data_IF_428265884828
#
_entry.id   IF_428265884828
#
_cell.length_a   1.000
_cell.length_b   1.000
_cell.length_c   1.000
_cell.angle_alpha   90.00
_cell.angle_beta   90.00
_cell.angle_gamma   90.00
#
_symmetry.space_group_name_H-M   'P 1'
#
loop_
_entity.id
_entity.type
_entity.pdbx_description
1 polymer ?
#
# COMPACT_ATOMS: atom_id res chain seq x y z
N UNK A 1 -51.51 -19.75 9.87
CA UNK A 1 -52.16 -20.54 11.39
C UNK A 1 -51.30 -21.66 12.04
N UNK A 2 -50.70 -21.64 12.90
CA UNK A 2 -50.14 -22.55 13.78
C UNK A 2 -49.13 -21.20 14.57
N UNK A 3 -49.23 -21.67 16.30
CA UNK A 3 -48.59 -20.25 17.07
C UNK A 3 -47.52 -20.68 17.15
N UNK A 4 -46.64 -19.51 17.44
CA UNK A 4 -45.24 -19.17 17.78
C UNK A 4 -44.76 -19.55 19.55
N UNK A 5 -43.36 -20.36 19.05
CA UNK A 5 -42.86 -20.83 20.26
C UNK A 5 -42.30 -19.24 20.83
N UNK A 6 -42.88 -19.02 21.96
CA UNK A 6 -41.45 -18.14 22.75
C UNK A 6 -40.68 -18.96 24.06
N UNK A 7 -39.60 -18.72 23.48
CA UNK A 7 -38.52 -19.21 24.35
C UNK A 7 -39.17 -18.49 26.13
N UNK A 8 -38.97 -19.14 26.78
CA UNK A 8 -38.77 -18.50 28.27
C UNK A 8 -37.28 -18.32 28.40
N UNK A 9 -36.99 -16.67 29.13
CA UNK A 9 -36.08 -17.00 29.34
C UNK A 9 -36.14 -17.58 31.07
N UNK A 10 -35.55 -18.28 31.86
CA UNK A 10 -35.03 -19.07 32.46
C UNK A 10 -33.93 -17.93 33.19
N UNK A 11 -34.31 -16.70 33.48
CA UNK A 11 -32.79 -16.31 35.03
C UNK A 11 -33.49 -14.72 35.32
N UNK A 12 -34.49 -14.42 36.63
CA UNK A 12 -34.71 -13.05 37.32
C UNK A 12 -33.50 -12.27 37.24
N UNK A 13 -34.36 -11.34 36.91
CA UNK A 13 -33.42 -10.20 36.84
C UNK A 13 -32.46 -9.83 38.03
N UNK A 14 -31.23 -10.06 37.45
CA UNK A 14 -30.24 -9.56 38.13
C UNK A 14 -29.65 -8.06 37.76
N UNK A 15 -29.91 -6.90 38.66
CA UNK A 15 -30.39 -5.51 38.71
C UNK A 15 -28.55 -5.70 38.54
N UNK A 16 -27.86 -5.01 37.61
CA UNK A 16 -26.94 -4.62 37.46
C UNK A 16 -26.22 -3.42 38.37
N UNK A 17 -26.15 -3.16 39.41
CA UNK A 17 -25.77 -2.09 40.23
C UNK A 17 -24.59 -0.88 39.22
N UNK A 18 -24.66 -0.61 38.30
CA UNK A 18 -24.00 0.24 37.34
C UNK A 18 -24.28 1.95 38.02
N UNK A 19 -23.18 2.32 38.60
CA UNK A 19 -23.08 3.49 38.89
C UNK A 19 -23.04 3.86 40.60
N UNK A 20 -22.19 3.55 41.24
CA UNK A 20 -21.95 4.95 42.34
C UNK A 20 -20.94 4.48 42.96
N UNK A 21 -19.42 5.43 42.21
CA UNK A 21 -18.54 5.45 43.66
C UNK A 21 -18.41 6.50 44.64
N UNK A 22 -19.96 5.56 45.48
CA UNK A 22 -20.32 6.56 46.71
C UNK A 22 -20.61 5.43 47.41
N UNK A 23 -19.36 5.35 48.79
CA UNK A 23 -20.43 5.70 50.23
C UNK A 23 -20.88 3.79 50.14
N UNK A 24 -20.05 2.88 50.42
CA UNK A 24 -20.77 1.28 50.68
C UNK A 24 -21.28 1.44 52.00
N UNK A 25 -22.81 1.75 52.42
CA UNK A 25 -23.30 2.34 53.16
C UNK A 25 -23.02 1.59 54.82
N UNK A 26 -22.23 2.28 55.65
CA UNK A 26 -21.82 2.45 56.85
C UNK A 26 -23.23 2.21 57.42
N UNK A 27 -24.45 2.52 57.27
CA UNK A 27 -25.40 1.79 58.15
C UNK A 27 -26.13 0.42 58.10
N UNK A 28 -25.65 0.07 56.27
CA UNK A 28 -25.43 -1.88 56.43
C UNK A 28 -24.52 -2.67 57.12
N UNK A 29 -23.22 -1.94 57.15
CA UNK A 29 -22.34 -2.70 57.94
C UNK A 29 -22.47 -2.28 59.56
N UNK A 30 -22.88 -1.51 60.23
CA UNK A 30 -23.37 -1.10 61.58
C UNK A 30 -24.65 -2.10 61.34
N UNK A 31 -25.63 -1.98 61.02
CA UNK A 31 -26.55 -2.99 61.51
C UNK A 31 -25.94 -4.45 61.28
N UNK A 32 -25.33 -4.86 60.16
CA UNK A 32 -24.67 -6.26 60.31
C UNK A 32 -23.88 -6.67 61.39
N UNK A 33 -22.94 -5.51 62.57
CA UNK A 33 -22.08 -5.41 63.15
C UNK A 33 -23.04 -5.75 64.11
N UNK A 34 -24.67 -4.76 64.40
CA UNK A 34 -25.53 -4.94 65.58
C UNK A 34 -26.41 -6.28 65.72
N UNK A 35 -25.99 -6.58 64.80
CA UNK A 35 -27.24 -8.09 65.03
C UNK A 35 -26.24 -9.48 65.36
N UNK A 36 -25.29 -9.10 65.94
CA UNK A 36 -24.36 -10.68 66.21
C UNK A 36 -24.76 -10.61 67.91
N UNK A 37 -24.98 -9.79 68.58
CA UNK A 37 -24.61 -9.81 70.28
C UNK A 37 -25.06 -11.19 71.38
N UNK A 38 -24.60 -12.08 71.13
CA UNK A 38 -24.81 -13.16 72.15
C UNK A 38 -23.20 -14.08 71.77
N UNK A 39 -22.63 -14.58 72.59
CA UNK A 39 -21.42 -14.86 72.60
C UNK A 39 -20.54 -15.77 71.81
N UNK A 40 -21.31 -16.44 70.35
CA UNK A 40 -20.59 -16.91 69.42
C UNK A 40 -20.54 -15.34 68.52
N UNK A 41 -20.96 -14.43 68.53
CA UNK A 41 -20.51 -13.26 68.26
C UNK A 41 -19.16 -12.80 67.91
N UNK A 42 -18.44 -12.58 68.75
CA UNK A 42 -16.75 -12.27 68.61
C UNK A 42 -16.03 -12.50 67.38
N UNK A 43 -16.27 -14.14 67.77
CA UNK A 43 -15.32 -14.55 66.30
C UNK A 43 -16.02 -14.34 64.82
N UNK A 44 -17.44 -14.29 65.07
CA UNK A 44 -18.26 -13.74 63.83
C UNK A 44 -17.97 -12.47 63.82
N UNK A 45 -18.10 -11.18 63.94
CA UNK A 45 -17.16 -9.96 64.26
C UNK A 45 -15.97 -9.76 63.69
N UNK A 46 -15.15 -10.56 64.44
CA UNK A 46 -13.16 -10.45 63.82
C UNK A 46 -13.53 -11.31 62.30
N UNK A 47 -14.42 -12.16 62.28
CA UNK A 47 -14.24 -12.76 60.53
C UNK A 47 -14.50 -11.61 59.65
N UNK A 48 -15.78 -10.80 59.69
CA UNK A 48 -16.35 -9.82 59.35
C UNK A 48 -14.84 -8.67 59.05
N UNK A 49 -14.31 -8.24 59.96
CA UNK A 49 -13.50 -7.50 60.08
C UNK A 49 -12.38 -7.57 59.05
N UNK A 50 -11.97 -9.05 59.44
CA UNK A 50 -10.78 -9.66 58.63
C UNK A 50 -11.62 -9.35 57.02
N UNK A 51 -12.88 -10.04 56.77
CA UNK A 51 -13.07 -9.97 55.37
C UNK A 51 -12.99 -8.18 54.98
N UNK A 52 -13.00 -7.37 55.58
CA UNK A 52 -13.52 -5.97 55.15
C UNK A 52 -12.14 -5.98 55.20
N UNK A 53 -10.82 -5.73 55.59
CA UNK A 53 -9.51 -5.63 55.50
C UNK A 53 -9.14 -6.52 53.65
N UNK A 54 -9.72 -7.60 53.87
CA UNK A 54 -9.37 -8.43 52.69
C UNK A 54 -9.84 -7.46 51.38
N UNK A 55 -11.09 -7.42 51.69
CA UNK A 55 -11.98 -6.53 50.25
C UNK A 55 -11.14 -5.15 49.99
N UNK A 56 -10.85 -4.33 51.06
CA UNK A 56 -10.20 -3.60 51.37
C UNK A 56 -8.64 -3.63 50.07
N UNK A 57 -7.95 -4.48 50.56
CA UNK A 57 -6.80 -4.62 50.23
C UNK A 57 -6.70 -4.94 48.61
N UNK A 58 -7.77 -6.22 48.68
CA UNK A 58 -7.69 -6.10 47.25
C UNK A 58 -8.71 -5.34 46.40
N UNK A 59 -9.32 -4.16 46.72
CA UNK A 59 -9.92 -3.31 45.78
C UNK A 59 -8.88 -2.51 45.49
N UNK A 60 -7.98 -2.15 46.23
CA UNK A 60 -6.39 -1.51 46.03
C UNK A 60 -5.81 -1.69 45.25
N UNK A 61 -5.59 -3.46 44.96
CA UNK A 61 -4.86 -3.89 44.17
C UNK A 61 -5.41 -3.88 42.86
N UNK A 62 -6.55 -4.06 42.75
CA UNK A 62 -7.36 -3.78 42.07
C UNK A 62 -7.14 -2.15 40.98
N UNK A 63 -7.58 -1.60 41.72
CA UNK A 63 -7.32 0.02 41.56
C UNK A 63 -5.53 0.08 40.57
N UNK A 64 -4.90 -0.15 41.09
CA UNK A 64 -3.32 -0.38 40.42
C UNK A 64 -3.13 -0.86 39.40
N UNK A 65 -3.67 -2.15 39.49
CA UNK A 65 -3.80 -3.21 38.17
C UNK A 65 -4.73 -2.44 37.12
N UNK A 66 -6.01 -1.87 36.93
CA UNK A 66 -6.72 -0.91 36.37
C UNK A 66 -5.60 -0.25 35.60
N UNK A 67 -5.04 0.73 36.56
CA UNK A 67 -4.08 2.18 35.73
C UNK A 67 -2.89 1.45 34.91
N UNK A 68 -1.97 0.37 35.40
CA UNK A 68 -1.04 -0.20 35.13
C UNK A 68 -1.29 -0.69 33.46
N UNK A 69 -2.59 -1.45 33.70
CA UNK A 69 -3.28 -1.74 32.50
C UNK A 69 -3.24 -0.49 31.49
N UNK A 70 -3.64 0.33 31.63
CA UNK A 70 -4.26 1.72 31.29
C UNK A 70 -2.80 2.14 30.37
N UNK A 71 -1.88 2.24 31.42
CA UNK A 71 -0.48 2.81 31.03
C UNK A 71 0.31 1.85 30.07
N UNK A 72 -0.14 0.51 29.82
CA UNK A 72 0.76 -0.30 29.16
C UNK A 72 -0.13 -0.59 27.68
N UNK A 73 -1.38 0.01 28.17
CA UNK A 73 -2.23 -0.23 26.67
C UNK A 73 -1.96 1.15 25.87
N UNK A 74 -1.79 2.47 26.79
CA UNK A 74 -1.17 3.34 25.72
C UNK A 74 0.05 3.50 25.46
N UNK A 75 1.45 2.43 26.21
CA UNK A 75 2.42 2.40 25.70
C UNK A 75 2.24 1.56 24.52
N UNK A 76 1.71 1.07 24.40
CA UNK A 76 1.61 -0.06 23.04
C UNK A 76 0.33 0.40 21.93
N UNK A 77 -0.35 1.69 22.69
CA UNK A 77 -0.96 2.23 20.88
C UNK A 77 -0.01 3.38 20.68
N UNK A 78 1.02 3.92 21.51
CA UNK A 78 1.88 4.98 20.89
C UNK A 78 3.13 4.31 20.28
N UNK A 79 3.07 2.73 20.60
CA UNK A 79 3.97 1.87 19.94
C UNK A 79 3.84 1.57 18.37
N UNK A 80 2.31 1.13 18.05
CA UNK A 80 1.80 0.89 16.89
C UNK A 80 1.27 2.04 16.32
N UNK A 81 1.30 3.26 16.61
CA UNK A 81 1.19 4.66 15.98
C UNK A 81 2.17 4.70 14.97
N UNK A 82 3.20 4.72 15.94
CA UNK A 82 4.64 4.80 15.07
C UNK A 82 4.98 3.98 14.68
N UNK A 83 4.39 2.73 14.48
CA UNK A 83 5.02 1.92 13.39
C UNK A 83 4.88 1.80 12.36
N UNK A 84 3.14 2.36 12.37
CA UNK A 84 2.20 2.70 11.10
C UNK A 84 2.29 3.70 10.41
N UNK A 85 2.79 4.79 10.86
CA UNK A 85 3.37 6.02 10.56
C UNK A 85 4.86 6.00 9.97
N UNK A 86 5.82 5.32 10.07
CA UNK A 86 7.10 4.51 9.68
C UNK A 86 6.36 3.73 8.07
N UNK A 87 5.29 3.19 8.43
CA UNK A 87 5.34 2.17 7.43
C UNK A 87 4.42 3.15 6.66
N UNK A 88 3.88 3.96 6.89
CA UNK A 88 3.39 5.03 5.89
C UNK A 88 4.16 5.57 4.70
N UNK A 89 5.41 5.85 5.53
CA UNK A 89 6.81 6.64 5.03
C UNK A 89 7.39 6.11 4.08
N UNK A 90 7.68 4.82 4.75
CA UNK A 90 8.37 4.00 3.84
C UNK A 90 7.38 3.63 1.95
N UNK A 91 6.43 2.80 2.26
CA UNK A 91 5.64 2.93 1.13
C UNK A 91 5.05 4.33 0.49
N UNK A 92 5.54 5.84 0.50
CA UNK A 92 5.29 6.20 -0.14
C UNK A 92 6.36 6.46 -0.81
N UNK A 93 7.93 6.29 -0.02
CA UNK A 93 8.55 6.22 -1.01
C UNK A 93 9.25 5.16 -1.99
N UNK A 94 8.70 3.87 -1.54
CA UNK A 94 8.72 2.77 -2.31
C UNK A 94 7.38 3.26 -3.90
N UNK A 95 6.46 4.05 -3.73
CA UNK A 95 5.47 4.86 -4.58
C UNK A 95 6.09 5.30 -5.49
N UNK A 96 7.09 6.40 -4.92
CA UNK A 96 7.60 7.21 -5.56
C UNK A 96 8.95 6.27 -6.74
N UNK A 97 9.48 6.04 -5.91
CA UNK A 97 10.58 4.59 -6.77
C UNK A 97 9.71 3.06 -7.93
N UNK A 98 8.72 3.14 -7.90
CA UNK A 98 7.69 2.68 -8.91
C UNK A 98 7.40 3.42 -9.50
N UNK A 99 7.05 4.55 -9.39
CA UNK A 99 6.52 5.70 -10.19
C UNK A 99 7.38 5.66 -11.13
N UNK A 100 8.99 6.15 -10.90
CA UNK A 100 10.17 6.43 -11.42
C UNK A 100 10.71 5.18 -12.72
N UNK A 101 10.49 4.15 -12.19
CA UNK A 101 10.95 2.56 -12.95
C UNK A 101 9.59 2.53 -14.04
N UNK A 102 8.35 2.59 -13.50
CA UNK A 102 7.15 3.00 -14.80
C UNK A 102 7.79 3.82 -15.96
N UNK A 103 7.98 5.64 -15.42
CA UNK A 103 8.09 6.13 -16.70
C UNK A 103 9.50 5.80 -17.17
N UNK A 104 10.99 5.45 -16.36
CA UNK A 104 11.96 4.79 -17.44
C UNK A 104 11.28 3.93 -18.25
N UNK A 105 10.62 2.50 -17.52
CA UNK A 105 10.00 1.30 -18.43
C UNK A 105 9.52 2.16 -19.69
N UNK A 106 8.44 2.71 -19.77
CA UNK A 106 7.41 3.44 -20.43
C UNK A 106 8.77 4.33 -21.50
N UNK A 107 9.47 4.68 -21.24
CA UNK A 107 10.58 5.82 -21.90
C UNK A 107 11.41 4.76 -22.67
N UNK A 108 12.30 3.59 -22.36
CA UNK A 108 12.98 2.37 -22.96
C UNK A 108 11.97 1.98 -23.68
N UNK A 109 11.21 1.27 -23.56
CA UNK A 109 9.85 0.58 -24.48
C UNK A 109 9.88 1.72 -25.88
N UNK A 110 9.72 2.97 -25.47
CA UNK A 110 9.51 3.95 -27.01
C UNK A 110 10.78 3.95 -27.46
N UNK A 111 11.75 4.06 -27.05
CA UNK A 111 13.16 3.87 -27.94
C UNK A 111 13.09 2.73 -28.64
N UNK A 112 12.96 1.39 -27.87
CA UNK A 112 12.95 0.39 -28.47
C UNK A 112 12.15 0.03 -29.83
N UNK A 113 11.31 0.68 -29.83
CA UNK A 113 9.91 0.72 -30.53
C UNK A 113 10.58 1.60 -32.23
N UNK A 114 10.99 2.22 -31.71
CA UNK A 114 11.39 3.64 -32.69
C UNK A 114 12.95 3.04 -33.28
N UNK A 115 13.44 2.39 -32.59
CA UNK A 115 14.87 1.37 -33.18
C UNK A 115 14.48 0.67 -34.07
N UNK A 116 13.28 0.08 -33.85
CA UNK A 116 12.81 -1.09 -34.58
C UNK A 116 12.04 -0.26 -35.97
N UNK A 117 11.56 0.53 -35.95
CA UNK A 117 10.72 1.16 -36.80
C UNK A 117 12.40 1.58 -38.05
N UNK A 118 13.40 2.46 -37.44
CA UNK A 118 14.16 2.69 -38.03
C UNK A 118 15.05 1.79 -38.95
N UNK A 119 15.35 0.38 -38.48
CA UNK A 119 16.04 -0.64 -38.99
C UNK A 119 15.08 -1.41 -39.96
N UNK A 120 13.72 -0.93 -39.69
CA UNK A 120 13.23 -1.39 -41.02
C UNK A 120 12.87 -0.85 -42.26
N UNK A 121 12.83 0.65 -41.84
CA UNK A 121 13.24 1.59 -42.52
C UNK A 121 14.73 1.51 -43.71
N UNK A 122 15.58 1.37 -42.98
CA UNK A 122 16.89 1.23 -43.47
C UNK A 122 17.31 -0.38 -44.10
N UNK A 123 15.84 -1.16 -43.95
CA UNK A 123 16.36 -2.21 -44.83
C UNK A 123 15.66 -1.90 -45.72
N UNK A 124 13.78 -1.14 -46.23
CA UNK A 124 13.53 -1.03 -46.96
C UNK A 124 14.43 -0.26 -47.79
N UNK A 125 15.10 1.05 -47.65
CA UNK A 125 15.93 1.79 -48.53
C UNK A 125 17.17 1.37 -48.62
N UNK A 126 17.31 -0.21 -48.37
CA UNK A 126 18.47 -0.93 -48.95
C UNK A 126 18.01 -1.84 -49.92
N UNK A 127 16.72 -2.05 -50.05
CA UNK A 127 16.19 -2.59 -50.95
C UNK A 127 15.80 -2.03 -52.46
N UNK A 128 15.75 -0.91 -51.91
CA UNK A 128 15.90 0.42 -53.06
C UNK A 128 17.26 1.21 -53.68
N UNK A 129 18.10 0.64 -53.22
CA UNK A 129 19.58 0.74 -53.35
C UNK A 129 20.38 2.09 -53.45
N UNK A 130 19.57 2.88 -51.98
CA UNK A 130 19.98 3.86 -51.81
C UNK A 130 21.76 4.18 -51.01
N UNK A 131 22.38 4.95 -52.01
CA UNK A 131 23.62 4.69 -51.55
C UNK A 131 24.28 4.89 -50.40
N UNK A 132 25.16 4.22 -50.17
CA UNK A 132 25.82 4.31 -48.60
C UNK A 132 26.17 5.59 -48.61
N UNK A 133 26.27 6.74 -49.09
CA UNK A 133 26.81 7.92 -48.92
C UNK A 133 25.91 8.95 -48.47
N UNK A 134 24.61 8.49 -49.50
CA UNK A 134 23.30 9.24 -48.75
C UNK A 134 22.79 9.03 -47.53
N UNK A 135 22.83 8.03 -47.41
CA UNK A 135 22.44 7.12 -45.76
C UNK A 135 23.18 7.85 -45.02
N UNK A 136 24.71 7.72 -45.29
CA UNK A 136 25.48 8.40 -43.96
C UNK A 136 25.28 9.90 -43.89
N UNK A 137 24.93 10.20 -45.09
CA UNK A 137 24.65 12.00 -44.86
C UNK A 137 23.62 12.22 -43.80
N UNK A 138 22.35 11.87 -44.21
CA UNK A 138 21.51 11.72 -43.72
C UNK A 138 21.41 11.08 -41.78
N UNK A 139 22.04 10.52 -42.00
CA UNK A 139 22.53 9.83 -40.23
C UNK A 139 23.35 11.01 -39.54
N UNK A 140 24.31 11.54 -40.44
CA UNK A 140 25.67 12.78 -39.37
C UNK A 140 25.16 13.58 -39.86
N UNK A 141 23.96 14.05 -40.51
CA UNK A 141 23.59 15.85 -40.49
C UNK A 141 22.16 15.39 -39.40
N UNK A 142 21.61 14.35 -39.32
CA UNK A 142 20.20 14.39 -38.25
C UNK A 142 21.33 14.48 -36.89
N UNK A 143 22.31 13.90 -36.64
CA UNK A 143 22.89 13.60 -35.52
C UNK A 143 23.49 15.55 -34.98
N UNK A 144 24.00 16.12 -36.38
CA UNK A 144 24.34 17.06 -35.92
C UNK A 144 23.60 18.23 -35.83
N UNK A 145 22.07 17.60 -36.56
CA UNK A 145 21.24 18.73 -35.93
C UNK A 145 20.48 18.78 -34.96
N UNK A 146 20.50 17.50 -34.08
CA UNK A 146 20.27 17.47 -32.56
C UNK A 146 21.09 17.82 -31.45
N UNK A 147 22.85 17.79 -31.58
CA UNK A 147 23.93 18.75 -31.00
C UNK A 147 24.02 19.28 -30.17
N UNK A 148 22.44 19.72 -29.45
CA UNK A 148 22.52 20.47 -28.27
C UNK A 148 22.98 20.05 -26.80
N UNK A 149 23.94 20.02 -26.32
CA UNK A 149 24.52 19.81 -25.07
C UNK A 149 23.37 20.05 -23.68
N UNK A 150 22.48 20.53 -24.06
CA UNK A 150 21.37 20.61 -22.92
C UNK A 150 20.40 19.65 -22.87
N UNK A 151 20.10 18.51 -23.71
CA UNK A 151 19.10 17.83 -23.66
C UNK A 151 20.06 16.19 -23.52
N UNK A 152 19.55 16.13 -21.88
CA UNK A 152 20.26 14.96 -21.42
C UNK A 152 18.89 13.81 -21.61
N UNK A 153 18.57 12.27 -21.21
CA UNK A 153 18.08 11.27 -21.57
C UNK A 153 16.99 11.39 -22.86
N UNK A 154 16.42 12.88 -22.56
CA UNK A 154 15.33 12.70 -22.93
C UNK A 154 15.67 13.30 -25.05
N UNK A 155 16.75 13.30 -25.58
CA UNK A 155 17.39 13.55 -26.83
C UNK A 155 17.49 12.22 -27.53
N UNK A 156 17.82 11.51 -26.83
CA UNK A 156 17.74 10.22 -27.62
C UNK A 156 16.18 9.75 -28.24
N UNK A 157 15.31 10.23 -27.80
CA UNK A 157 13.93 10.30 -28.10
C UNK A 157 13.55 11.04 -29.25
N UNK A 158 14.41 12.29 -29.45
CA UNK A 158 14.12 13.20 -30.40
C UNK A 158 15.26 12.70 -31.80
N UNK A 159 16.29 12.48 -31.26
CA UNK A 159 17.07 11.92 -32.30
C UNK A 159 16.60 11.11 -33.27
N UNK A 160 16.31 9.87 -32.33
CA UNK A 160 15.19 8.86 -33.39
C UNK A 160 14.15 9.43 -33.90
N UNK A 161 13.55 10.07 -33.33
CA UNK A 161 12.77 10.57 -33.74
C UNK A 161 12.65 11.65 -35.52
N UNK A 162 13.57 12.27 -34.85
CA UNK A 162 13.92 13.19 -36.33
C UNK A 162 14.79 12.41 -37.46
N UNK A 163 14.99 10.87 -37.18
CA UNK A 163 16.29 10.03 -38.12
C UNK A 163 15.12 9.65 -38.85
N UNK A 164 14.05 8.83 -37.99
CA UNK A 164 12.63 8.43 -38.41
C UNK A 164 12.10 9.24 -39.32
N UNK A 165 12.03 10.04 -39.15
CA UNK A 165 11.67 11.17 -40.47
C UNK A 165 11.97 11.68 -41.57
N UNK A 166 13.60 11.42 -41.53
CA UNK A 166 14.33 11.81 -42.44
C UNK A 166 14.69 10.45 -43.67
N UNK A 167 14.72 9.28 -43.01
CA UNK A 167 14.56 8.26 -43.79
C UNK A 167 13.36 7.89 -44.35
N UNK A 168 12.35 7.89 -43.60
CA UNK A 168 10.77 8.31 -44.33
C UNK A 168 10.81 8.88 -45.41
N UNK A 169 11.17 10.17 -45.27
CA UNK A 169 11.42 11.00 -46.10
C UNK A 169 11.66 10.62 -47.73
N UNK A 170 13.03 9.98 -47.55
CA UNK A 170 13.85 9.13 -48.42
C UNK A 170 13.35 8.11 -49.33
N UNK A 171 12.14 7.67 -48.81
CA UNK A 171 10.85 6.20 -49.90
C UNK A 171 10.45 7.18 -51.00
N UNK A 172 10.15 8.89 -50.73
CA UNK A 172 8.79 9.12 -51.21
C UNK A 172 9.84 9.66 -52.61
N UNK A 173 10.93 9.91 -52.71
CA UNK A 173 11.96 10.03 -53.69
C UNK A 173 12.03 8.91 -54.88
N UNK A 174 11.70 7.64 -54.47
CA UNK A 174 12.16 6.53 -55.22
C UNK A 174 11.17 6.38 -56.08
N UNK A 175 10.30 7.60 -56.25
CA UNK A 175 9.02 6.94 -57.36
C UNK A 175 9.71 7.30 -58.39
N UNK A 176 10.48 6.16 -59.06
CA UNK A 176 10.83 5.69 -60.81
C UNK A 176 10.12 4.06 -60.50
N UNK A 177 9.09 3.86 -60.64
CA UNK A 177 7.92 2.85 -60.71
C UNK A 177 7.45 2.01 -59.58
N UNK A 178 6.54 1.22 -59.81
CA UNK A 178 5.76 0.45 -58.47
C UNK A 178 6.72 -1.02 -58.75
N UNK A 179 7.85 -1.48 -57.61
CA UNK A 179 8.22 -2.36 -57.53
C UNK A 179 7.63 -3.57 -56.67
N UNK A 180 7.13 -4.70 -57.50
CA UNK A 180 5.97 -5.65 -56.57
C UNK A 180 6.34 -6.09 -54.80
N UNK A 181 5.30 -6.05 -54.24
CA UNK A 181 5.28 -6.49 -52.64
C UNK A 181 5.90 -7.88 -52.85
N UNK A 182 6.84 -8.26 -52.58
CA UNK A 182 7.43 -9.96 -52.97
C UNK A 182 7.23 -10.38 -51.38
N UNK A 183 6.74 -11.51 -51.29
CA UNK A 183 6.47 -12.10 -50.51
C UNK A 183 7.24 -12.29 -48.87
N UNK A 184 7.35 -11.36 -48.23
CA UNK A 184 8.19 -11.70 -46.76
C UNK A 184 7.33 -11.26 -45.74
N UNK A 185 6.24 -10.90 -45.61
CA UNK A 185 5.72 -10.70 -44.74
C UNK A 185 5.13 -11.74 -43.61
N UNK A 186 5.50 -12.44 -43.70
CA UNK A 186 4.76 -14.45 -43.16
C UNK A 186 5.83 -14.74 -42.33
N UNK A 187 7.06 -13.90 -41.57
CA UNK A 187 7.74 -14.86 -40.31
C UNK A 187 7.97 -13.43 -39.16
N UNK A 188 6.98 -12.67 -38.55
CA UNK A 188 7.65 -12.00 -37.66
C UNK A 188 6.62 -12.03 -36.57
N UNK A 189 5.43 -12.80 -36.49
CA UNK A 189 4.48 -13.49 -35.64
C UNK A 189 4.91 -14.65 -34.41
N UNK A 190 5.85 -14.14 -33.73
CA UNK A 190 6.39 -15.09 -32.95
C UNK A 190 7.20 -14.53 -32.17
N UNK A 191 7.01 -13.87 -31.18
CA UNK A 191 6.90 -13.51 -29.95
C UNK A 191 6.38 -13.02 -28.88
N UNK A 192 5.57 -14.14 -28.30
CA UNK A 192 5.39 -14.20 -26.89
C UNK A 192 5.99 -14.39 -25.75
N UNK A 193 6.50 -13.32 -25.27
CA UNK A 193 7.13 -13.30 -24.66
C UNK A 193 5.77 -13.34 -22.85
N UNK A 194 5.99 -14.39 -22.36
CA UNK A 194 5.08 -14.62 -21.40
C UNK A 194 5.50 -14.31 -19.82
N UNK A 195 5.04 -13.22 -19.45
CA UNK A 195 4.88 -13.50 -18.18
C UNK A 195 5.52 -14.15 -17.03
#
# INVERSE_FOLDING_TARGET
MLPGFAARPLFPDGACCDDTRQECDDKAVRKLLSNFGSARSEESCGAVVELLERVTRLHKQLELKESQVEIDMDQMKDSLVQELQQKAEETELLQMELQMLETERVRLSLVEEKLVDILQLLQQLRDLNVSRRSLGKILLSTLESCSDPQHGKAHILEVLNALYHELAACEILSTGGPLQRTQSQQSLNALVISC
#
